data_IF_470143354885
#
_entry.id   IF_470143354885
#
_cell.length_a   1.000
_cell.length_b   1.000
_cell.length_c   1.000
_cell.angle_alpha   90.00
_cell.angle_beta   90.00
_cell.angle_gamma   90.00
#
_symmetry.space_group_name_H-M   'P 1'
#
loop_
_entity.id
_entity.type
_entity.pdbx_description
1 polymer ?
#
# COMPACT_ATOMS: atom_id res chain seq x y z
N UNK A 1 -6.81 6.87 -11.91
CA UNK A 1 -7.03 5.86 -10.90
C UNK A 1 -7.01 6.80 -9.63
N UNK A 2 -8.08 7.78 -9.29
CA UNK A 2 -7.30 7.90 -7.94
C UNK A 2 -7.30 7.18 -6.66
N UNK A 3 -6.30 7.33 -5.44
CA UNK A 3 -6.23 6.37 -4.53
C UNK A 3 -7.72 6.45 -3.72
N UNK A 4 -8.14 7.32 -3.80
CA UNK A 4 -9.88 7.22 -3.19
C UNK A 4 -10.52 5.75 -3.75
N UNK A 5 -10.19 5.91 -5.48
CA UNK A 5 -10.73 4.25 -5.40
C UNK A 5 -10.09 2.88 -5.19
N UNK A 6 -8.88 3.49 -4.73
CA UNK A 6 -7.83 1.72 -4.32
C UNK A 6 -8.10 1.65 -2.78
N UNK A 7 -8.44 2.64 -1.40
CA UNK A 7 -9.26 2.64 -0.83
C UNK A 7 -10.46 2.15 -0.70
N UNK A 8 -11.20 2.50 -1.45
CA UNK A 8 -12.44 1.84 -1.45
C UNK A 8 -13.28 0.70 -1.92
N UNK A 9 -11.67 0.48 -3.23
CA UNK A 9 -11.82 -1.08 -3.75
C UNK A 9 -11.17 -2.01 -2.73
N UNK A 10 -9.77 -1.91 -2.14
CA UNK A 10 -9.00 -2.87 -1.06
C UNK A 10 -9.24 -2.66 -0.11
N UNK A 11 -9.98 -1.64 0.90
CA UNK A 11 -9.86 -1.52 2.05
C UNK A 11 -11.21 -2.02 2.82
N UNK A 12 -12.35 -2.37 1.60
CA UNK A 12 -13.46 -2.94 2.24
C UNK A 12 -14.65 -2.13 2.26
N UNK A 13 -14.74 -0.73 1.64
CA UNK A 13 -15.73 0.21 2.25
C UNK A 13 -17.47 0.18 2.05
N UNK A 14 -17.50 -0.78 1.18
CA UNK A 14 -18.75 -1.37 0.85
C UNK A 14 -19.90 -2.04 1.86
N UNK A 15 -19.54 -1.70 2.91
CA UNK A 15 -20.32 -2.26 3.77
C UNK A 15 -21.74 -1.16 4.06
N UNK A 16 -22.88 -1.22 4.21
CA UNK A 16 -23.69 -0.62 4.48
C UNK A 16 -23.39 0.16 5.31
N UNK A 17 -23.49 1.42 6.06
CA UNK A 17 -23.54 1.96 7.33
C UNK A 17 -25.41 1.84 7.42
N UNK A 18 -25.98 0.69 8.48
CA UNK A 18 -26.83 0.81 8.73
C UNK A 18 -26.58 1.20 10.36
N UNK A 19 -27.19 2.63 11.16
CA UNK A 19 -26.97 2.46 12.66
C UNK A 19 -25.89 3.78 12.62
N UNK A 20 -26.05 4.76 12.65
CA UNK A 20 -25.10 5.94 12.90
C UNK A 20 -25.93 7.30 12.43
N UNK A 21 -26.12 8.07 13.48
CA UNK A 21 -26.93 9.24 13.39
C UNK A 21 -26.10 10.49 12.50
N UNK A 22 -26.66 11.07 12.01
CA UNK A 22 -25.60 12.36 10.76
C UNK A 22 -25.70 13.35 11.78
N UNK A 23 -24.12 13.90 10.84
CA UNK A 23 -24.01 15.11 12.15
C UNK A 23 -25.07 16.47 11.14
N UNK A 24 -25.28 17.08 12.90
CA UNK A 24 -25.75 18.37 12.52
C UNK A 24 -25.29 19.94 11.44
N UNK A 25 -25.84 20.07 10.79
CA UNK A 25 -25.75 21.56 10.22
C UNK A 25 -25.66 22.39 10.78
N UNK A 26 -24.40 23.31 10.42
CA UNK A 26 -23.86 24.62 10.72
C UNK A 26 -24.15 25.68 9.84
N UNK A 27 -25.40 26.17 9.62
CA UNK A 27 -25.59 27.42 9.22
C UNK A 27 -24.28 28.56 9.13
N UNK A 28 -23.93 29.32 8.21
CA UNK A 28 -23.70 30.69 8.37
C UNK A 28 -23.27 31.25 6.89
N UNK A 29 -23.79 32.64 6.53
CA UNK A 29 -24.34 33.08 4.98
C UNK A 29 -23.06 34.35 4.74
N UNK A 30 -22.27 34.08 3.90
CA UNK A 30 -22.46 34.84 2.66
C UNK A 30 -21.06 36.02 2.97
N UNK A 31 -19.76 36.16 1.90
CA UNK A 31 -20.14 37.37 1.29
C UNK A 31 -19.64 36.95 0.02
N UNK A 32 -19.87 37.60 -1.35
CA UNK A 32 -19.24 37.80 -2.50
C UNK A 32 -18.00 38.74 -2.77
N UNK A 33 -17.05 38.71 -2.86
CA UNK A 33 -15.92 40.02 -3.46
C UNK A 33 -15.08 39.49 -4.54
N UNK A 34 -15.81 40.51 -5.45
CA UNK A 34 -15.35 40.61 -7.16
C UNK A 34 -14.07 41.39 -6.73
N UNK A 35 -12.96 41.08 -7.46
CA UNK A 35 -11.90 42.14 -8.30
C UNK A 35 -11.22 41.53 -9.17
N UNK A 36 -10.58 41.41 -10.22
CA UNK A 36 -10.24 41.03 -11.57
C UNK A 36 -8.68 41.42 -11.74
N UNK A 37 -8.00 40.88 -12.15
CA UNK A 37 -6.72 40.55 -12.94
C UNK A 37 -5.05 40.96 -11.76
N UNK A 38 -5.33 39.83 -11.80
CA UNK A 38 -3.18 39.41 -11.70
C UNK A 38 -3.10 37.84 -11.90
N UNK A 39 -2.53 37.56 -13.82
CA UNK A 39 -2.40 36.51 -14.04
C UNK A 39 -0.67 36.72 -13.80
N UNK A 40 -0.30 35.90 -12.47
CA UNK A 40 0.89 35.76 -12.62
C UNK A 40 1.08 34.59 -13.61
N UNK A 41 2.19 33.99 -14.28
CA UNK A 41 2.70 33.48 -14.96
C UNK A 41 3.50 32.13 -14.45
N UNK A 42 2.68 31.49 -13.91
CA UNK A 42 2.99 30.32 -13.25
C UNK A 42 4.46 29.76 -14.20
N UNK A 43 5.68 29.96 -13.90
CA UNK A 43 6.73 29.89 -14.72
C UNK A 43 6.83 28.40 -14.76
N UNK A 44 6.54 27.28 -15.75
CA UNK A 44 6.63 26.17 -15.96
C UNK A 44 8.46 25.78 -15.87
N UNK A 45 8.97 25.35 -14.53
CA UNK A 45 9.90 24.35 -14.16
C UNK A 45 9.57 23.77 -13.06
N UNK A 46 8.97 22.63 -12.26
CA UNK A 46 9.02 22.00 -11.46
C UNK A 46 8.97 20.03 -11.93
N UNK A 47 11.11 19.99 -11.91
CA UNK A 47 11.14 18.99 -12.34
C UNK A 47 10.14 17.70 -11.35
N UNK A 48 9.50 17.06 -12.53
CA UNK A 48 8.77 16.09 -12.11
C UNK A 48 9.00 15.16 -11.01
N UNK A 49 9.12 15.54 -9.94
CA UNK A 49 9.78 14.60 -8.69
C UNK A 49 9.04 13.77 -8.04
N UNK A 50 8.17 13.17 -8.58
CA UNK A 50 7.44 11.97 -8.58
C UNK A 50 8.51 11.05 -8.34
N UNK A 51 7.71 10.22 -7.38
CA UNK A 51 8.44 9.10 -7.60
C UNK A 51 7.41 8.12 -7.28
N UNK A 52 7.82 6.02 -7.91
CA UNK A 52 6.67 5.31 -7.71
C UNK A 52 6.84 4.43 -7.06
N UNK A 53 6.93 4.04 -5.99
CA UNK A 53 6.91 2.28 -4.82
C UNK A 53 6.13 1.55 -5.98
N UNK A 54 6.57 0.33 -6.03
CA UNK A 54 5.69 -0.87 -6.07
C UNK A 54 5.01 -1.12 -4.51
N UNK A 55 3.52 -1.41 -5.05
CA UNK A 55 2.59 -2.20 -4.27
C UNK A 55 3.12 -3.72 -4.16
N UNK A 56 3.46 -4.63 -3.36
CA UNK A 56 3.47 -6.16 -3.33
C UNK A 56 2.57 -6.68 -2.15
N UNK A 57 2.67 -7.99 -2.20
CA UNK A 57 2.08 -8.75 -1.19
C UNK A 57 0.41 -8.74 -1.34
N UNK A 58 -0.47 -8.44 -2.25
CA UNK A 58 -1.57 -8.27 -2.43
C UNK A 58 -2.20 -9.62 -3.03
N UNK A 59 -3.08 -10.56 -2.28
CA UNK A 59 -3.04 -11.89 -3.03
C UNK A 59 -4.86 -12.23 -3.75
N UNK A 60 -4.30 -12.76 -4.40
CA UNK A 60 -5.85 -13.18 -4.81
C UNK A 60 -7.02 -13.74 -3.58
N UNK A 61 -7.99 -13.35 -4.08
CA UNK A 61 -9.25 -13.88 -3.47
C UNK A 61 -10.38 -13.62 -4.56
N UNK A 62 -11.77 -14.20 -3.86
CA UNK A 62 -12.99 -14.89 -4.97
C UNK A 62 -13.37 -13.29 -5.13
N UNK A 63 -13.38 -12.11 -6.35
CA UNK A 63 -13.49 -11.30 -6.64
C UNK A 63 -12.41 -10.65 -7.31
N UNK A 64 -11.44 -10.64 -6.76
CA UNK A 64 -9.77 -10.04 -6.43
C UNK A 64 -9.10 -10.91 -7.42
N UNK A 65 -8.81 -11.93 -8.36
CA UNK A 65 -8.46 -13.10 -8.90
C UNK A 65 -7.06 -12.13 -10.06
N UNK A 66 -7.00 -10.76 -10.02
CA UNK A 66 -5.77 -10.04 -10.89
C UNK A 66 -4.85 -10.09 -10.05
N UNK A 67 -5.05 -10.64 -8.86
CA UNK A 67 -3.42 -10.34 -7.69
C UNK A 67 -2.96 -11.87 -7.98
N UNK A 68 -1.96 -11.76 -7.87
CA UNK A 68 -1.04 -13.13 -7.49
C UNK A 68 -1.67 -14.55 -6.52
N UNK A 69 -1.69 -15.93 -6.93
CA UNK A 69 -1.94 -16.61 -5.63
C UNK A 69 -0.51 -16.88 -5.00
N UNK A 70 -0.78 -16.66 -3.63
CA UNK A 70 0.34 -17.16 -2.59
C UNK A 70 0.58 -18.60 -3.22
N UNK A 71 0.12 -19.51 -3.06
CA UNK A 71 0.59 -20.68 -3.44
C UNK A 71 1.55 -20.95 -4.19
N UNK A 72 1.20 -20.28 -5.16
CA UNK A 72 2.48 -20.55 -6.09
C UNK A 72 3.71 -19.58 -5.72
N UNK A 73 4.18 -19.06 -4.76
CA UNK A 73 5.36 -18.75 -4.33
C UNK A 73 5.96 -19.53 -3.01
N UNK A 74 5.12 -20.21 -2.74
CA UNK A 74 5.72 -21.65 -1.51
C UNK A 74 6.87 -22.18 -1.88
N UNK A 75 7.75 -22.11 -1.54
CA UNK A 75 9.47 -22.64 -1.83
C UNK A 75 10.26 -22.92 -0.46
N UNK A 76 9.93 -24.18 0.07
CA UNK A 76 10.45 -24.91 1.28
C UNK A 76 11.77 -24.96 1.38
N UNK A 77 11.91 -25.06 -0.13
CA UNK A 77 13.72 -25.10 -0.20
C UNK A 77 14.72 -23.70 -0.20
N UNK A 78 14.01 -22.70 0.15
CA UNK A 78 14.16 -21.40 -0.11
C UNK A 78 14.97 -21.15 1.14
N UNK A 79 16.36 -20.22 0.74
CA UNK A 79 17.31 -20.46 2.04
C UNK A 79 16.82 -19.32 3.10
N UNK A 80 16.73 -20.17 4.14
CA UNK A 80 16.17 -20.12 5.85
C UNK A 80 16.80 -17.97 5.94
N UNK A 81 18.50 -18.05 5.49
CA UNK A 81 18.61 -16.96 6.10
C UNK A 81 18.22 -15.85 5.21
N UNK A 82 17.89 -15.80 3.64
CA UNK A 82 17.16 -14.79 2.92
C UNK A 82 16.24 -14.71 3.76
N UNK A 83 15.36 -15.84 3.90
CA UNK A 83 13.63 -15.42 4.28
C UNK A 83 13.40 -14.65 5.69
N UNK A 84 14.54 -15.06 6.39
CA UNK A 84 14.77 -14.13 7.57
C UNK A 84 14.75 -12.85 7.34
N UNK A 85 16.10 -12.69 6.42
CA UNK A 85 16.33 -11.44 6.15
C UNK A 85 14.90 -10.65 5.52
N UNK A 86 14.57 -11.33 4.88
CA UNK A 86 13.11 -10.76 4.45
C UNK A 86 11.74 -10.20 5.28
N UNK A 87 11.93 -11.46 5.95
CA UNK A 87 11.01 -11.17 6.98
C UNK A 87 10.96 -10.02 7.75
N UNK A 88 12.33 -9.75 7.99
CA UNK A 88 12.40 -8.98 9.10
C UNK A 88 13.21 -7.50 8.62
N UNK A 89 13.02 -7.70 7.27
CA UNK A 89 12.61 -6.20 6.45
C UNK A 89 10.99 -5.89 6.72
N UNK A 90 10.75 -6.37 6.08
CA UNK A 90 8.92 -6.56 5.97
C UNK A 90 8.34 -6.38 7.63
N UNK A 91 8.77 -6.61 8.45
CA UNK A 91 8.42 -5.44 9.97
C UNK A 91 9.02 -4.64 10.31
N UNK A 92 9.59 -4.04 9.73
CA UNK A 92 10.67 -3.20 10.18
C UNK A 92 9.98 -1.93 9.39
N UNK A 93 9.13 -2.06 8.69
CA UNK A 93 8.67 -1.09 7.75
C UNK A 93 8.13 -0.51 8.11
N UNK A 94 7.71 1.12 8.03
CA UNK A 94 7.20 2.18 8.67
C UNK A 94 5.34 2.18 8.61
N UNK A 95 4.84 1.97 9.46
CA UNK A 95 3.50 2.07 9.18
C UNK A 95 2.99 3.23 8.82
N UNK A 96 1.48 3.62 7.62
CA UNK A 96 1.25 4.66 7.23
C UNK A 96 -0.38 4.60 6.41
N UNK A 97 -1.16 3.45 6.88
CA UNK A 97 -2.77 3.38 6.62
C UNK A 97 -3.07 2.03 7.46
N UNK A 98 -4.02 2.15 8.47
CA UNK A 98 -4.74 1.41 9.08
C UNK A 98 -6.30 1.66 8.18
N UNK A 99 -6.22 0.16 8.56
CA UNK A 99 -8.32 -0.13 7.86
C UNK A 99 -8.61 -0.52 9.00
N UNK A 100 -10.14 -0.57 9.03
CA UNK A 100 -11.15 -0.53 10.01
C UNK A 100 -11.57 -2.26 10.09
N UNK A 101 -10.91 -2.99 9.74
CA UNK A 101 -10.64 -4.42 9.56
C UNK A 101 -9.26 -5.34 9.40
N UNK A 102 -9.66 -7.13 9.85
CA UNK A 102 -8.63 -7.40 9.70
C UNK A 102 -8.44 -8.21 8.26
N UNK A 103 -7.03 -8.27 7.55
CA UNK A 103 -7.29 -9.37 6.70
C UNK A 103 -6.68 -10.89 7.08
N UNK A 104 -7.51 -11.88 6.08
CA UNK A 104 -7.20 -12.90 6.60
C UNK A 104 -6.31 -13.91 5.84
N UNK A 105 -5.22 -14.37 6.15
CA UNK A 105 -4.35 -15.30 5.48
C UNK A 105 -4.89 -16.23 4.08
N UNK A 106 -4.65 -16.13 2.80
CA UNK A 106 -5.06 -16.78 2.44
C UNK A 106 -4.72 -18.33 1.97
N UNK A 107 -3.55 -18.99 2.73
CA UNK A 107 -3.21 -20.37 3.01
C UNK A 107 -4.03 -20.92 4.32
N UNK A 108 -3.98 -20.23 5.24
CA UNK A 108 -4.68 -20.91 6.74
C UNK A 108 -5.22 -20.11 7.41
N UNK A 109 -5.97 -18.67 6.94
CA UNK A 109 -7.20 -18.23 7.63
C UNK A 109 -6.82 -17.85 8.73
N UNK A 110 -6.09 -17.58 9.12
CA UNK A 110 -5.59 -16.86 10.43
C UNK A 110 -5.89 -15.19 10.08
N UNK A 111 -5.91 -14.25 11.24
CA UNK A 111 -6.15 -13.04 11.45
C UNK A 111 -4.20 -12.35 10.60
N UNK A 112 -4.71 -12.07 9.66
CA UNK A 112 -3.61 -11.29 9.23
C UNK A 112 -2.98 -9.65 8.76
N UNK A 113 -2.95 -9.08 9.88
CA UNK A 113 -2.82 -8.01 9.79
C UNK A 113 -3.99 -6.81 9.71
N UNK A 114 -3.92 -5.25 9.74
CA UNK A 114 -4.86 -4.44 9.31
C UNK A 114 -4.38 -3.28 9.10
N UNK A 115 -3.13 -3.35 8.56
CA UNK A 115 -2.23 -1.92 8.33
C UNK A 115 -1.34 -2.39 7.01
N UNK A 116 -1.22 -1.46 6.29
CA UNK A 116 0.01 -0.84 5.31
C UNK A 116 1.12 -0.22 6.12
N UNK A 117 2.20 -1.01 5.22
CA UNK A 117 3.67 -0.12 5.14
C UNK A 117 4.49 0.01 4.65
N UNK A 118 5.23 1.11 4.25
CA UNK A 118 6.53 1.46 3.76
C UNK A 118 7.68 1.27 3.72
N UNK A 119 8.45 1.54 2.94
CA UNK A 119 10.17 1.66 3.49
C UNK A 119 10.61 3.18 2.90
N UNK A 120 9.25 3.89 2.53
CA UNK A 120 9.80 5.36 1.62
C UNK A 120 10.23 5.27 0.77
N UNK A 121 11.18 4.21 0.10
CA UNK A 121 11.90 4.14 -1.18
C UNK A 121 11.50 3.11 -2.21
N UNK A 122 10.97 1.73 -2.24
CA UNK A 122 10.66 1.14 -3.30
C UNK A 122 9.63 0.72 -3.00
N UNK A 123 8.52 0.21 -1.69
CA UNK A 123 7.45 -0.55 -1.99
C UNK A 123 6.48 0.22 -0.83
N UNK A 124 5.23 -0.46 -0.88
CA UNK A 124 4.18 -0.49 -0.04
C UNK A 124 3.70 -1.70 0.17
N UNK A 125 3.86 -2.27 1.38
CA UNK A 125 3.22 -3.91 1.48
C UNK A 125 2.24 -3.84 2.40
N UNK A 126 1.14 -4.95 2.83
CA UNK A 126 0.58 -5.11 4.03
C UNK A 126 0.96 -6.02 5.30
N UNK A 127 0.57 -5.53 6.30
CA UNK A 127 1.14 -6.35 7.69
C UNK A 127 1.56 -7.33 7.38
N UNK A 128 0.84 -7.80 7.03
CA UNK A 128 0.32 -9.48 6.61
C UNK A 128 1.38 -10.06 5.98
N UNK A 129 2.35 -9.85 5.33
CA UNK A 129 2.86 -10.38 4.49
C UNK A 129 4.34 -11.11 4.86
N UNK A 130 4.90 -10.64 6.05
CA UNK A 130 5.36 -11.24 6.38
C UNK A 130 4.98 -12.66 7.45
N UNK A 131 3.99 -12.79 7.84
CA UNK A 131 3.16 -14.13 8.10
C UNK A 131 3.07 -15.11 7.05
N UNK A 132 3.13 -14.58 5.53
CA UNK A 132 3.44 -15.83 4.30
C UNK A 132 5.01 -16.68 4.00
N UNK A 133 5.67 -15.50 4.48
CA UNK A 133 7.15 -15.50 4.45
C UNK A 133 7.42 -16.83 5.55
N UNK A 134 7.00 -16.42 6.96
CA UNK A 134 7.21 -17.12 8.64
C UNK A 134 6.68 -18.30 7.94
N UNK A 135 5.25 -18.24 8.00
CA UNK A 135 4.11 -19.73 8.25
C UNK A 135 4.49 -20.35 7.30
N UNK A 136 4.37 -20.21 6.30
CA UNK A 136 3.83 -20.43 4.77
C UNK A 136 5.31 -20.77 3.46
N UNK A 137 6.58 -20.36 4.28
CA UNK A 137 7.92 -20.66 3.08
C UNK A 137 7.50 -19.91 1.94
N UNK A 138 6.48 -18.45 2.07
CA UNK A 138 6.10 -17.70 0.61
C UNK A 138 7.66 -16.96 0.55
N UNK A 139 8.45 -17.54 -0.85
CA UNK A 139 9.78 -16.78 -1.25
C UNK A 139 9.23 -15.80 -2.22
N UNK A 140 9.67 -14.42 -2.23
CA UNK A 140 9.62 -13.20 -2.81
C UNK A 140 10.45 -13.30 -4.38
N UNK A 141 9.74 -12.54 -5.05
CA UNK A 141 10.69 -12.61 -6.26
C UNK A 141 12.05 -12.01 -5.82
N UNK A 142 13.02 -12.75 -6.53
CA UNK A 142 14.67 -12.01 -6.35
C UNK A 142 14.75 -10.49 -6.75
N UNK A 143 14.40 -10.04 -7.84
CA UNK A 143 13.91 -8.98 -8.09
C UNK A 143 13.55 -7.75 -6.54
N UNK A 144 12.48 -8.35 -6.36
CA UNK A 144 12.09 -7.50 -4.65
C UNK A 144 13.58 -7.96 -3.35
N UNK A 145 13.83 -9.04 -3.52
CA UNK A 145 14.44 -9.19 -2.31
C UNK A 145 15.93 -9.04 -2.01
N UNK A 146 16.44 -8.66 -3.78
CA UNK A 146 17.77 -7.64 -3.76
C UNK A 146 18.12 -6.80 -3.58
N UNK A 147 16.56 -5.81 -3.25
CA UNK A 147 16.41 -4.33 -2.86
C UNK A 147 16.12 -4.21 -1.15
N UNK A 148 16.15 -5.42 -0.95
CA UNK A 148 15.59 -5.47 1.27
C UNK A 148 17.67 -5.81 1.29
N UNK A 149 18.31 -5.16 0.88
CA UNK A 149 19.60 -5.19 1.43
C UNK A 149 19.79 -4.47 2.99
N UNK A 150 18.86 -3.82 3.37
CA UNK A 150 19.16 -2.98 4.53
C UNK A 150 17.36 -3.13 4.81
N UNK A 151 17.51 -2.94 6.58
CA UNK A 151 16.17 -2.63 7.37
C UNK A 151 15.76 -1.33 6.87
N UNK A 152 14.53 -1.13 6.53
CA UNK A 152 14.03 0.58 6.66
C UNK A 152 14.09 0.86 7.32
N UNK A 153 14.41 2.65 6.57
CA UNK A 153 15.03 3.61 8.01
C UNK A 153 13.30 4.18 8.15
N UNK A 154 12.89 4.84 9.29
CA UNK A 154 11.51 5.47 9.68
C UNK A 154 11.28 6.57 8.54
N UNK A 155 10.27 6.67 8.21
CA UNK A 155 9.31 7.48 7.01
C UNK A 155 8.79 8.61 8.33
N UNK A 156 8.83 9.86 7.50
CA UNK A 156 7.68 10.40 8.22
C UNK A 156 6.42 10.60 7.54
N UNK A 157 6.07 9.63 8.21
CA UNK A 157 4.36 9.58 8.18
C UNK A 157 3.34 10.42 7.38
N UNK A 158 3.51 11.65 8.10
CA UNK A 158 2.42 12.77 7.74
C UNK A 158 2.89 13.32 7.00
N UNK A 159 4.10 13.39 5.87
CA UNK A 159 4.50 14.31 4.83
C UNK A 159 4.11 12.73 3.77
N UNK A 160 4.33 11.16 4.14
CA UNK A 160 4.40 10.33 2.76
C UNK A 160 2.77 10.31 2.64
N UNK A 161 2.07 10.19 3.92
CA UNK A 161 0.44 10.19 3.99
C UNK A 161 -0.05 11.45 2.42
N UNK A 162 0.86 12.29 3.02
CA UNK A 162 0.27 13.58 2.11
C UNK A 162 0.38 13.63 1.00
N UNK A 163 1.84 13.03 0.29
CA UNK A 163 2.77 12.74 -0.87
C UNK A 163 1.70 11.32 -1.20
N UNK A 164 1.72 10.80 -0.85
CA UNK A 164 0.50 9.73 -1.46
C UNK A 164 -0.95 9.83 -1.78
N UNK A 165 -1.58 10.75 -0.99
CA UNK A 165 -3.07 10.63 -0.80
C UNK A 165 -3.85 11.62 -1.80
N UNK A 166 -2.80 13.24 -1.42
CA UNK A 166 -2.98 14.52 -1.47
C UNK A 166 -1.98 15.19 -2.65
N UNK A 167 -1.04 15.22 -2.75
CA UNK A 167 -0.42 15.54 -3.60
C UNK A 167 0.36 14.64 -4.79
N UNK A 168 0.64 13.62 -4.75
CA UNK A 168 0.32 12.46 -5.96
C UNK A 168 1.89 13.04 -6.26
N UNK A 169 2.64 12.98 -5.38
CA UNK A 169 4.13 13.07 -5.20
C UNK A 169 4.57 11.80 -5.27
N UNK A 170 4.05 10.70 -4.86
CA UNK A 170 4.31 9.31 -4.60
C UNK A 170 2.75 8.67 -5.37
N UNK A 171 3.60 8.08 -6.52
CA UNK A 171 2.86 7.22 -7.36
C UNK A 171 2.67 5.31 -6.40
N UNK A 172 1.71 5.04 -6.34
CA UNK A 172 1.49 3.48 -6.38
C UNK A 172 1.78 3.04 -6.93
N UNK A 173 2.77 1.70 -8.03
CA UNK A 173 2.49 0.90 -8.96
C UNK A 173 2.02 -0.40 -8.10
N UNK A 174 0.56 -0.60 -8.69
CA UNK A 174 0.15 -2.01 -8.66
C UNK A 174 0.00 -3.12 -10.28
N UNK A 175 0.56 -2.45 -11.17
CA UNK A 175 0.71 -3.60 -12.35
C UNK A 175 1.76 -4.24 -12.39
N UNK A 176 2.72 -4.00 -11.49
CA UNK A 176 3.85 -4.98 -11.75
C UNK A 176 3.57 -6.09 -10.72
N UNK A 177 2.92 -6.04 -9.81
CA UNK A 177 2.48 -7.16 -8.76
C UNK A 177 1.56 -8.04 -8.94
N UNK A 178 0.42 -7.53 -9.84
CA UNK A 178 -0.41 -7.99 -10.84
C UNK A 178 0.55 -8.75 -12.03
N UNK A 179 1.42 -8.55 -12.61
CA UNK A 179 2.42 -9.28 -13.69
C UNK A 179 3.12 -10.21 -13.43
N UNK A 180 3.03 -10.59 -11.93
CA UNK A 180 4.22 -11.80 -11.26
C UNK A 180 3.06 -13.09 -11.11
N UNK A 181 3.58 -14.26 -11.57
CA UNK A 181 2.82 -15.44 -11.39
C UNK A 181 3.45 -16.47 -10.60
N UNK A 182 4.86 -16.51 -9.62
CA UNK A 182 5.02 -17.08 -8.87
C UNK A 182 6.64 -16.50 -8.44
N UNK A 183 7.35 -17.54 -7.81
CA UNK A 183 8.75 -16.88 -6.88
C UNK A 183 9.52 -17.42 -8.11
N UNK A 184 9.39 -16.93 -9.43
CA UNK A 184 10.13 -17.67 -10.86
C UNK A 184 12.22 -16.93 -10.25
N UNK A 185 12.38 -17.93 -10.52
CA UNK A 185 14.29 -17.70 -10.42
C UNK A 185 14.76 -17.02 -12.17
#
# INVERSE_FOLDING_TARGET
MSWDGFVKHVVGLDKPAADYPAPVEADTQGRAITDPAMMIPVSSSEADNTRTLRLIGYWCAPGEEHWPDPALFVDHEADAVVQRRVSDYLRGGTWFVATAGHSLCRLCGTRNGSTELTDGRYFVWPEGLAHYIDAHGVRLPDEITELMDQPPAPVDVEAFERDVLETEEILIDTAWWRSVRGSQS
#
